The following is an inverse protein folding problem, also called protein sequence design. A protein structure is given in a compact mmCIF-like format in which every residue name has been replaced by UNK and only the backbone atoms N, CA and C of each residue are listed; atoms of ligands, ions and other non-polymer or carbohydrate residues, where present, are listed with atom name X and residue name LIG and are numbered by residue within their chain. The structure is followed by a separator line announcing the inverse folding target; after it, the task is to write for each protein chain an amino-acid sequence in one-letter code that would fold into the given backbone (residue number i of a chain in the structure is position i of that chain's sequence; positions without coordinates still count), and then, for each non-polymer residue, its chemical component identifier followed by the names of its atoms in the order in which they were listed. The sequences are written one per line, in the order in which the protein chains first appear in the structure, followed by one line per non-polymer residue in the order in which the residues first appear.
data_IF_450670130404
#
_entry.id   IF_450670130404
#
_cell.length_a   1.000
_cell.length_b   1.000
_cell.length_c   1.000
_cell.angle_alpha   90.00
_cell.angle_beta   90.00
_cell.angle_gamma   90.00
#
_symmetry.space_group_name_H-M   'P 1'
#
loop_
_entity.id
_entity.type
_entity.pdbx_description
1 polymer ?
#
# COMPACT_ATOMS: atom_id res chain seq x y z
N UNK A 1 -41.32 -11.03 -41.36
CA UNK A 1 -39.94 -11.02 -41.42
C UNK A 1 -39.15 -10.35 -41.24
N UNK A 2 -39.09 -8.70 -41.24
CA UNK A 2 -38.25 -7.36 -41.28
C UNK A 2 -38.34 -7.47 -40.01
N UNK A 3 -39.55 -6.91 -39.04
CA UNK A 3 -40.31 -6.34 -37.91
C UNK A 3 -39.62 -7.02 -36.72
N UNK A 4 -38.99 -8.50 -37.05
CA UNK A 4 -38.67 -9.05 -35.47
C UNK A 4 -36.86 -8.79 -35.60
N UNK A 5 -36.35 -8.69 -36.22
CA UNK A 5 -35.02 -8.52 -36.54
C UNK A 5 -34.33 -7.00 -35.12
N UNK A 6 -35.22 -6.15 -35.52
CA UNK A 6 -35.06 -4.69 -35.15
C UNK A 6 -35.02 -5.21 -32.91
N UNK A 7 -35.80 -5.53 -32.91
CA UNK A 7 -35.86 -6.05 -31.26
C UNK A 7 -34.60 -6.80 -30.69
N UNK A 8 -34.01 -7.96 -31.45
CA UNK A 8 -33.00 -7.96 -31.01
C UNK A 8 -31.22 -7.72 -31.01
N UNK A 9 -31.29 -6.44 -31.74
CA UNK A 9 -30.55 -5.45 -31.81
C UNK A 9 -30.01 -4.72 -30.66
N UNK A 10 -31.46 -3.73 -29.76
CA UNK A 10 -31.70 -3.08 -28.73
C UNK A 10 -30.71 -4.09 -27.48
N UNK A 11 -31.51 -5.55 -27.58
CA UNK A 11 -30.92 -6.20 -26.20
C UNK A 11 -29.61 -6.11 -25.46
N UNK A 12 -28.63 -5.67 -27.01
CA UNK A 12 -26.98 -6.02 -26.85
C UNK A 12 -26.38 -4.79 -26.85
N UNK A 13 -26.70 -3.54 -26.18
CA UNK A 13 -25.89 -2.86 -25.74
C UNK A 13 -26.57 -1.97 -24.32
N UNK A 14 -27.05 -2.51 -23.56
CA UNK A 14 -26.34 -2.57 -21.71
C UNK A 14 -25.24 -3.68 -20.94
N UNK A 15 -24.29 -3.87 -21.61
CA UNK A 15 -23.33 -4.02 -20.98
C UNK A 15 -22.62 -2.71 -20.04
N UNK A 16 -23.52 -2.73 -18.65
CA UNK A 16 -23.14 -2.14 -17.90
C UNK A 16 -21.84 -2.75 -17.12
N UNK A 17 -20.82 -1.56 -17.74
CA UNK A 17 -19.84 -2.40 -16.90
C UNK A 17 -19.83 -1.63 -15.40
N UNK A 18 -19.72 -2.81 -14.42
CA UNK A 18 -19.35 -2.84 -12.81
C UNK A 18 -18.44 -2.12 -13.14
N UNK A 19 -18.28 -0.82 -12.44
CA UNK A 19 -16.56 -0.61 -12.38
C UNK A 19 -15.90 -1.26 -10.81
N UNK A 20 -15.51 -2.66 -11.10
CA UNK A 20 -14.48 -2.88 -9.75
C UNK A 20 -13.89 -1.92 -9.87
N UNK A 21 -13.59 -1.78 -7.90
CA UNK A 21 -12.73 -0.87 -7.57
C UNK A 21 -11.71 -0.85 -8.08
N UNK A 22 -10.49 -0.83 -8.84
CA UNK A 22 -8.99 -0.62 -9.46
C UNK A 22 -8.42 -0.58 -7.99
N UNK A 23 -7.95 -1.39 -8.02
CA UNK A 23 -6.85 -2.00 -6.52
C UNK A 23 -5.08 -2.23 -7.05
N UNK A 24 -4.63 -1.32 -6.50
CA UNK A 24 -3.12 -1.10 -6.46
C UNK A 24 -2.16 -2.41 -5.72
N UNK A 25 -1.37 -3.18 -5.95
CA UNK A 25 -0.89 -3.60 -4.85
C UNK A 25 0.50 -3.32 -4.79
N UNK A 26 0.54 -2.92 -3.88
CA UNK A 26 1.65 -2.08 -3.02
C UNK A 26 2.82 -2.82 -2.72
N UNK A 27 2.64 -4.30 -2.61
CA UNK A 27 3.24 -5.70 -2.21
C UNK A 27 3.24 -6.82 -2.94
N UNK A 28 3.90 -7.46 -3.71
CA UNK A 28 4.01 -8.03 -4.72
C UNK A 28 4.00 -9.82 -4.09
N UNK A 29 3.89 -10.00 -2.66
CA UNK A 29 4.29 -11.09 -2.38
C UNK A 29 5.51 -11.69 -2.52
N UNK A 30 6.56 -11.39 -3.08
CA UNK A 30 7.75 -11.45 -3.38
C UNK A 30 9.03 -11.47 -2.62
N UNK A 31 9.26 -9.65 -3.05
CA UNK A 31 10.25 -9.04 -2.65
C UNK A 31 9.91 -7.36 -2.64
N UNK A 32 10.71 -6.53 -1.93
CA UNK A 32 10.69 -5.31 -1.09
C UNK A 32 10.75 -4.55 -2.75
N UNK A 33 10.32 -4.86 -3.74
CA UNK A 33 10.91 -3.40 -4.90
C UNK A 33 9.79 -2.77 -4.65
N UNK A 34 10.07 -1.63 -5.01
CA UNK A 34 8.95 -0.25 -4.66
C UNK A 34 9.67 0.17 -3.23
N UNK A 35 9.59 -0.77 -2.15
CA UNK A 35 9.92 0.28 -0.58
C UNK A 35 11.23 0.47 -0.87
N UNK A 36 11.52 1.45 0.18
CA UNK A 36 12.93 1.94 0.59
C UNK A 36 12.78 1.83 2.32
N UNK A 37 13.77 2.24 3.38
CA UNK A 37 14.15 1.90 4.27
C UNK A 37 14.43 3.12 4.70
N UNK A 38 14.02 3.50 5.13
CA UNK A 38 14.43 5.01 6.22
C UNK A 38 14.66 5.29 7.89
N UNK A 39 15.29 6.22 8.56
CA UNK A 39 15.75 6.56 9.91
C UNK A 39 16.82 5.54 10.47
N UNK A 40 15.97 4.35 10.51
CA UNK A 40 16.46 3.00 11.54
C UNK A 40 17.30 2.01 10.87
N UNK A 41 17.51 0.91 11.77
CA UNK A 41 18.47 -0.31 11.31
C UNK A 41 17.22 -1.93 11.56
N UNK A 42 16.58 -1.31 11.46
CA UNK A 42 15.74 -2.81 11.53
C UNK A 42 15.66 -3.34 10.41
N UNK A 43 15.44 -4.82 10.35
CA UNK A 43 15.18 -5.39 9.13
C UNK A 43 13.52 -5.95 8.12
N UNK A 44 13.72 -5.62 7.23
CA UNK A 44 12.31 -6.12 6.57
C UNK A 44 12.65 -7.46 5.94
N UNK A 45 12.00 -8.10 5.66
CA UNK A 45 12.16 -9.44 5.01
C UNK A 45 10.83 -10.22 4.33
N UNK A 46 11.06 -10.59 3.69
CA UNK A 46 9.81 -11.35 3.11
C UNK A 46 9.74 -13.16 2.91
N UNK A 47 8.90 -13.69 3.81
CA UNK A 47 8.84 -14.59 4.05
C UNK A 47 7.13 -15.44 3.98
N UNK A 48 7.06 -16.73 3.36
CA UNK A 48 5.45 -16.86 3.39
C UNK A 48 4.41 -16.06 2.39
N UNK A 49 4.92 -15.14 1.73
CA UNK A 49 4.29 -13.99 0.96
C UNK A 49 3.87 -13.04 1.64
N UNK A 50 4.18 -12.78 3.10
CA UNK A 50 3.98 -11.55 4.40
C UNK A 50 5.99 -11.15 4.20
N UNK A 51 4.97 -9.66 4.75
CA UNK A 51 6.55 -8.51 5.23
C UNK A 51 6.60 -9.14 6.57
N UNK A 52 7.73 -9.79 6.87
CA UNK A 52 8.43 -9.52 8.63
C UNK A 52 9.25 -8.69 8.64
N UNK A 53 8.52 -7.32 9.82
CA UNK A 53 9.63 -6.72 10.05
C UNK A 53 9.97 -7.28 11.67
N UNK A 54 11.32 -6.65 12.01
CA UNK A 54 11.92 -7.79 12.97
C UNK A 54 12.73 -6.52 13.66
N UNK A 55 11.97 -5.90 15.25
CA UNK A 55 12.08 -5.21 15.94
C UNK A 55 14.03 -5.10 16.24
N UNK A 56 14.44 -3.78 16.73
CA UNK A 56 16.03 -3.48 16.81
C UNK A 56 16.02 -3.04 17.94
N UNK A 57 16.86 -2.94 19.14
CA UNK A 57 17.28 -2.47 19.75
C UNK A 57 18.80 -1.04 19.81
N UNK A 58 18.61 0.00 19.99
CA UNK A 58 19.93 0.88 19.65
C UNK A 58 20.04 1.29 18.58
N UNK A 59 19.11 1.55 18.26
CA UNK A 59 18.91 2.54 16.41
C UNK A 59 17.08 2.92 16.67
N UNK A 60 16.84 4.05 15.97
CA UNK A 60 15.49 5.13 16.49
C UNK A 60 14.31 4.03 15.46
N UNK A 61 13.11 4.20 15.14
CA UNK A 61 12.22 3.87 14.75
C UNK A 61 12.78 3.69 13.54
N UNK A 62 12.03 2.35 12.95
CA UNK A 62 12.88 2.14 11.21
C UNK A 62 11.47 2.07 10.12
N UNK A 63 11.41 2.43 9.26
CA UNK A 63 10.40 2.45 8.58
C UNK A 63 10.59 1.94 7.48
N UNK A 64 9.49 1.75 6.68
CA UNK A 64 9.53 0.64 5.16
C UNK A 64 8.76 1.54 4.73
N UNK A 65 9.60 2.62 3.77
CA UNK A 65 8.32 3.39 3.23
C UNK A 65 8.29 2.95 1.49
N UNK A 66 6.99 3.07 1.02
CA UNK A 66 6.67 3.30 -0.52
C UNK A 66 7.72 4.12 -1.01
N UNK A 67 8.70 3.93 -1.99
CA UNK A 67 9.26 5.17 -3.03
C UNK A 67 8.00 6.10 -4.09
N UNK A 68 7.03 5.40 -3.55
CA UNK A 68 6.30 6.22 -4.73
C UNK A 68 5.38 7.52 -3.59
N UNK A 69 4.85 8.10 -3.79
CA UNK A 69 3.72 9.22 -2.56
C UNK A 69 2.99 9.28 -3.22
N UNK A 70 1.81 9.20 -2.30
CA UNK A 70 -0.10 8.82 -2.39
C UNK A 70 -0.86 9.53 -2.12
N UNK A 71 -1.29 10.67 -2.58
CA UNK A 71 -2.58 11.71 -1.87
C UNK A 71 -3.80 11.22 -1.70
N UNK A 72 -4.33 11.12 -2.58
CA UNK A 72 -6.44 10.77 -1.84
C UNK A 72 -5.78 9.17 -2.76
N UNK A 73 -6.38 8.17 -1.29
CA UNK A 73 -6.33 6.75 -1.71
C UNK A 73 -7.54 6.24 -0.65
N UNK A 74 -7.50 5.08 -0.67
CA UNK A 74 -7.96 4.19 0.12
C UNK A 74 -6.92 3.00 0.22
N UNK A 75 -6.55 2.75 1.40
CA UNK A 75 -5.69 1.93 1.58
C UNK A 75 -6.26 0.74 2.72
N UNK A 76 -5.95 -0.59 2.11
CA UNK A 76 -6.18 -1.70 3.10
C UNK A 76 -4.67 -2.45 3.11
N UNK A 77 -5.08 -2.92 4.06
CA UNK A 77 -3.93 -3.66 4.63
C UNK A 77 -4.23 -4.63 5.77
N UNK A 78 -3.27 -6.00 6.16
CA UNK A 78 -3.54 -6.88 7.64
C UNK A 78 -1.98 -6.36 8.22
N UNK A 79 -2.13 -6.54 9.30
CA UNK A 79 -1.32 -6.23 10.36
C UNK A 79 -1.23 -7.77 11.63
N UNK A 80 -0.03 -8.16 11.67
CA UNK A 80 -0.28 -9.07 12.89
C UNK A 80 1.27 -8.63 13.61
N UNK A 81 1.25 -8.67 15.06
CA UNK A 81 2.24 -7.91 15.57
C UNK A 81 2.12 -8.97 17.08
N UNK A 82 3.66 -9.04 17.37
CA UNK A 82 3.66 -10.10 18.62
C UNK A 82 3.86 -9.29 19.93
N UNK A 83 2.88 -9.46 20.86
CA UNK A 83 2.94 -9.40 22.31
C UNK A 83 3.97 -8.26 22.94
N UNK A 84 3.74 -7.01 23.24
CA UNK A 84 4.34 -5.95 24.06
C UNK A 84 4.82 -5.13 22.59
N UNK A 85 5.41 -5.45 21.61
CA UNK A 85 5.79 -4.55 20.42
C UNK A 85 4.73 -3.42 20.07
N UNK A 86 4.95 -2.56 19.85
CA UNK A 86 4.75 -1.12 18.92
C UNK A 86 4.40 -0.96 17.51
N UNK A 87 3.65 -0.78 16.63
CA UNK A 87 3.72 -0.48 15.19
C UNK A 87 3.02 0.45 14.61
N UNK A 88 3.00 0.90 13.38
CA UNK A 88 1.58 1.34 12.75
C UNK A 88 2.14 1.77 11.34
N UNK A 89 1.18 2.35 10.58
CA UNK A 89 1.48 2.52 9.64
C UNK A 89 1.39 4.19 9.34
N UNK A 90 2.28 4.72 8.55
CA UNK A 90 2.36 6.21 8.13
C UNK A 90 1.90 6.53 6.85
N UNK A 91 0.96 7.30 6.81
CA UNK A 91 1.10 7.83 5.37
C UNK A 91 0.74 9.37 5.43
N UNK A 92 1.00 9.75 4.33
CA UNK A 92 0.74 11.51 3.49
C UNK A 92 2.50 12.00 4.51
N UNK A 93 3.40 10.86 4.49
CA UNK A 93 4.49 11.43 5.47
C UNK A 93 5.41 11.58 4.66
N UNK A 94 6.22 12.66 5.46
CA UNK A 94 7.43 13.11 4.97
C UNK A 94 8.79 12.41 5.56
N UNK A 95 9.94 12.16 4.32
CA UNK A 95 10.97 11.84 4.79
C UNK A 95 12.04 13.20 5.70
N UNK A 96 12.13 14.16 5.19
CA UNK A 96 13.09 15.56 4.97
C UNK A 96 11.62 16.30 5.87
N UNK A 97 12.75 17.36 6.40
CA UNK A 97 12.24 18.12 6.86
C UNK A 97 12.34 19.58 6.21
N UNK A 98 11.90 21.02 6.31
CA UNK A 98 11.98 22.21 5.80
C UNK A 98 13.45 22.54 5.72
N UNK A 99 14.15 21.91 6.97
CA UNK A 99 15.48 22.66 7.56
C UNK A 99 16.83 21.39 7.20
N UNK A 100 16.08 20.15 5.96
CA UNK A 100 17.43 19.65 5.80
C UNK A 100 17.86 18.50 6.45
N UNK A 101 16.69 18.46 7.67
CA UNK A 101 17.07 17.54 8.83
C UNK A 101 16.07 16.04 8.03
N UNK A 102 16.66 14.72 7.90
CA UNK A 102 16.53 13.60 7.59
C UNK A 102 15.60 12.70 8.95
N UNK A 103 14.27 12.81 8.62
CA UNK A 103 13.34 12.17 9.84
C UNK A 103 11.72 11.70 9.34
N UNK A 104 11.34 10.65 8.97
CA UNK A 104 10.27 10.34 9.02
C UNK A 104 9.26 11.25 9.92
N UNK A 105 8.20 11.97 9.30
CA UNK A 105 7.42 12.36 10.45
C UNK A 105 5.73 12.82 9.60
N UNK A 106 4.99 12.30 10.03
CA UNK A 106 3.60 12.44 9.12
C UNK A 106 2.45 11.53 10.03
N UNK A 107 1.25 11.25 9.77
CA UNK A 107 0.36 10.41 9.94
C UNK A 107 0.38 9.16 10.22
N UNK A 108 -0.11 8.70 11.70
CA UNK A 108 -0.02 7.33 11.58
C UNK A 108 -1.86 6.53 12.55
N UNK A 109 -1.55 5.43 11.21
CA UNK A 109 -2.67 4.67 12.77
C UNK A 109 -2.03 3.25 12.77
#
# INVERSE_FOLDING_TARGET
MKRLTVLVIFALATVFSLNAQEWVELFNGKNLKGWEILDGKAEYRVENGEVIGTSKTGTPNTFMATKKLYGDFILEYEMKMDRGLNSGVQFRSVATQPDGTERVNGYQV
#
